data_IF_222506875839
#
_entry.id   IF_222506875839
#
_cell.length_a   1.000
_cell.length_b   1.000
_cell.length_c   1.000
_cell.angle_alpha   90.00
_cell.angle_beta   90.00
_cell.angle_gamma   90.00
#
_symmetry.space_group_name_H-M   'P 1'
#
loop_
_entity.id
_entity.type
_entity.pdbx_description
1 polymer ?
#
# COMPACT_ATOMS: atom_id res chain seq x y z
N UNK A 1 8.15 -41.06 -13.91
CA UNK A 1 8.58 -40.02 -12.80
C UNK A 1 8.48 -39.03 -12.99
N UNK A 2 7.25 -37.85 -12.38
CA UNK A 2 7.12 -36.81 -12.61
C UNK A 2 7.76 -35.91 -11.58
N UNK A 3 8.62 -35.47 -11.55
CA UNK A 3 9.11 -34.35 -10.68
C UNK A 3 8.36 -32.81 -10.97
N UNK A 4 7.79 -33.23 -9.36
CA UNK A 4 7.36 -31.84 -9.17
C UNK A 4 8.55 -30.48 -9.07
N UNK A 5 7.84 -29.39 -9.21
CA UNK A 5 8.96 -27.79 -9.07
C UNK A 5 8.71 -27.82 -7.25
N UNK A 6 9.82 -27.58 -7.07
CA UNK A 6 10.26 -27.10 -5.69
C UNK A 6 9.58 -25.89 -5.23
N UNK A 7 8.71 -26.19 -4.39
CA UNK A 7 7.68 -25.03 -3.24
C UNK A 7 9.09 -24.79 -2.63
N UNK A 8 9.49 -23.12 -3.05
CA UNK A 8 10.46 -22.45 -2.22
C UNK A 8 9.64 -22.50 -0.79
N UNK A 9 10.39 -22.90 0.06
CA UNK A 9 9.58 -22.90 1.73
C UNK A 9 9.37 -21.64 2.20
N UNK A 10 8.51 -20.87 2.40
CA UNK A 10 8.06 -19.45 2.50
C UNK A 10 8.49 -20.18 3.98
N UNK A 11 9.35 -18.55 4.53
CA UNK A 11 9.83 -18.64 5.91
C UNK A 11 8.99 -18.80 7.02
N UNK A 12 8.90 -19.73 7.96
CA UNK A 12 7.63 -19.83 8.99
C UNK A 12 7.97 -18.97 9.81
N UNK A 13 6.56 -18.47 10.46
CA UNK A 13 6.57 -17.29 11.05
C UNK A 13 7.25 -17.41 12.43
N UNK A 14 7.75 -16.57 13.22
CA UNK A 14 8.43 -16.86 14.54
C UNK A 14 7.45 -17.42 15.90
N UNK A 15 7.73 -17.99 16.53
CA UNK A 15 7.20 -17.89 18.17
C UNK A 15 6.56 -16.83 18.62
N UNK A 16 7.24 -15.60 18.04
CA UNK A 16 6.43 -14.34 18.59
C UNK A 16 5.35 -14.07 17.37
N UNK A 17 5.46 -13.89 16.39
CA UNK A 17 5.01 -13.81 15.16
C UNK A 17 3.36 -14.80 15.30
N UNK A 18 3.53 -15.79 15.73
CA UNK A 18 2.96 -16.79 16.23
C UNK A 18 1.56 -16.50 17.04
N UNK A 19 2.29 -15.71 17.90
CA UNK A 19 1.65 -15.09 19.20
C UNK A 19 0.87 -13.91 18.79
N UNK A 20 0.94 -12.96 18.21
CA UNK A 20 0.90 -11.78 17.51
C UNK A 20 -0.26 -12.28 16.59
N UNK A 21 0.00 -13.14 15.91
CA UNK A 21 -1.06 -13.46 14.82
C UNK A 21 -1.98 -14.46 14.85
N UNK A 22 -1.86 -14.66 16.37
CA UNK A 22 -3.35 -15.51 16.77
C UNK A 22 -4.44 -15.67 16.46
N UNK A 23 -5.02 -14.44 16.95
CA UNK A 23 -6.22 -14.16 16.41
C UNK A 23 -6.66 -14.38 15.00
N UNK A 24 -5.68 -13.68 14.33
CA UNK A 24 -5.85 -13.59 12.65
C UNK A 24 -5.73 -15.38 12.35
N UNK A 25 -5.20 -15.89 12.37
CA UNK A 25 -4.70 -17.40 11.94
C UNK A 25 -6.41 -18.33 12.49
N UNK A 26 -7.11 -17.88 14.22
CA UNK A 26 -8.43 -18.56 14.41
C UNK A 26 -9.39 -18.39 13.42
N UNK A 27 -8.94 -16.89 12.84
CA UNK A 27 -9.95 -16.27 11.86
C UNK A 27 -10.02 -16.84 9.82
N UNK A 28 -8.88 -16.84 9.62
CA UNK A 28 -8.35 -17.18 7.90
C UNK A 28 -7.83 -18.57 7.87
N UNK A 29 -6.96 -19.35 8.97
CA UNK A 29 -6.27 -20.38 9.22
C UNK A 29 -4.68 -20.08 8.50
N UNK A 30 -4.00 -21.20 9.25
CA UNK A 30 -3.00 -21.65 9.07
C UNK A 30 -2.33 -20.89 7.28
N UNK A 31 -2.57 -21.60 6.94
CA UNK A 31 -3.03 -21.72 5.07
C UNK A 31 -3.00 -20.16 4.68
N UNK A 32 -4.03 -19.27 5.34
CA UNK A 32 -3.99 -18.09 4.64
C UNK A 32 -2.95 -17.30 5.47
N UNK A 33 -2.79 -17.44 6.32
CA UNK A 33 -1.87 -16.83 6.94
C UNK A 33 -0.79 -16.87 6.73
N UNK A 34 -0.09 -17.38 6.12
CA UNK A 34 1.02 -17.69 5.72
C UNK A 34 1.32 -17.27 4.14
N UNK A 35 0.17 -17.60 3.22
CA UNK A 35 0.55 -16.69 2.23
C UNK A 35 0.26 -15.48 2.30
N UNK A 36 -0.35 -14.47 3.16
CA UNK A 36 -0.36 -13.33 3.50
C UNK A 36 0.96 -13.04 3.97
N UNK A 37 2.11 -13.51 4.65
CA UNK A 37 3.29 -13.53 4.97
C UNK A 37 4.37 -13.19 4.05
N UNK A 38 3.86 -14.39 2.58
CA UNK A 38 4.47 -14.07 2.10
C UNK A 38 4.91 -13.28 0.96
N UNK A 39 3.33 -12.21 0.94
CA UNK A 39 3.44 -11.36 -0.13
C UNK A 39 4.16 -10.03 0.20
N UNK A 40 4.53 -9.74 -1.00
CA UNK A 40 5.63 -8.70 -1.01
C UNK A 40 4.82 -7.61 -1.63
N UNK A 41 4.47 -6.58 -0.75
CA UNK A 41 3.91 -5.20 -0.83
C UNK A 41 4.19 -4.07 -1.04
N UNK A 42 4.09 -3.52 -2.02
CA UNK A 42 4.50 -1.57 -1.49
C UNK A 42 3.74 -1.02 -2.02
N UNK A 43 3.49 0.27 -0.99
CA UNK A 43 2.40 1.37 -0.85
C UNK A 43 3.18 2.44 -0.99
N UNK A 44 2.43 3.65 -1.99
CA UNK A 44 2.88 4.65 -2.46
C UNK A 44 2.03 5.59 -1.32
N UNK A 45 2.67 6.46 -0.64
CA UNK A 45 2.19 7.61 0.08
C UNK A 45 1.36 6.69 1.36
N UNK A 46 1.88 8.07 2.59
CA UNK A 46 1.67 7.40 3.62
C UNK A 46 1.28 8.37 4.25
N UNK A 47 0.25 8.87 3.80
CA UNK A 47 -0.72 9.83 4.56
C UNK A 47 -1.76 9.64 5.01
N UNK A 48 -2.68 10.50 5.28
CA UNK A 48 -3.78 9.96 5.93
C UNK A 48 -4.86 8.98 5.57
N UNK A 49 -4.40 7.96 4.38
CA UNK A 49 -5.14 6.76 4.00
C UNK A 49 -3.75 5.75 4.07
N UNK A 50 -3.02 6.08 3.22
CA UNK A 50 -2.07 4.87 3.78
C UNK A 50 -0.81 4.55 4.58
N UNK A 51 -1.12 5.54 5.57
CA UNK A 51 -0.38 5.15 6.76
C UNK A 51 -1.45 4.33 7.62
N UNK A 52 -2.79 4.66 7.58
CA UNK A 52 -3.20 3.35 8.07
C UNK A 52 -3.67 2.39 7.64
N UNK A 53 -3.81 1.95 6.09
CA UNK A 53 -3.29 0.94 5.71
C UNK A 53 -2.48 0.09 5.47
N UNK A 54 -1.06 0.75 6.19
CA UNK A 54 -0.16 -0.05 6.57
C UNK A 54 0.45 -0.90 7.47
N UNK A 55 -0.32 0.20 9.02
CA UNK A 55 -0.84 -0.36 10.24
C UNK A 55 -1.54 -1.64 10.23
N UNK A 56 -2.84 -1.45 9.37
CA UNK A 56 -3.31 -2.81 8.95
C UNK A 56 -2.94 -3.90 8.52
N UNK A 57 -2.40 -3.92 6.91
CA UNK A 57 -1.19 -5.00 6.63
C UNK A 57 -0.94 -5.37 7.61
N UNK A 58 0.15 -5.07 8.38
CA UNK A 58 1.21 -5.64 9.44
C UNK A 58 0.30 -6.20 10.77
N UNK A 59 -0.87 -5.37 10.68
CA UNK A 59 -1.26 -6.08 12.34
C UNK A 59 -2.31 -7.57 11.50
N UNK A 60 -2.22 -7.26 9.91
CA UNK A 60 -2.73 -8.73 9.40
C UNK A 60 -1.63 -10.02 9.11
N UNK A 61 -1.06 -9.85 8.91
CA UNK A 61 0.28 -10.65 8.67
C UNK A 61 1.14 -10.01 7.83
N UNK A 62 1.02 -9.24 6.70
CA UNK A 62 1.66 -9.01 6.14
C UNK A 62 3.35 -8.57 6.50
N UNK A 63 4.55 -9.32 6.12
CA UNK A 63 6.19 -8.84 6.77
C UNK A 63 6.36 -8.18 6.11
N UNK A 64 6.50 -8.37 4.25
CA UNK A 64 7.16 -7.50 3.81
C UNK A 64 6.56 -6.44 2.61
N UNK A 65 6.61 -5.34 4.02
CA UNK A 65 6.27 -4.01 3.22
C UNK A 65 7.02 -2.80 2.50
N UNK A 66 7.17 -2.48 1.29
CA UNK A 66 7.66 -1.05 0.52
C UNK A 66 7.21 -0.32 1.08
N UNK A 67 7.32 0.97 1.88
CA UNK A 67 6.92 2.44 2.11
C UNK A 67 7.63 3.49 1.04
N UNK A 68 6.87 3.90 0.31
CA UNK A 68 7.50 5.07 -0.57
C UNK A 68 6.27 6.67 -0.27
N UNK A 69 7.28 7.47 0.30
CA UNK A 69 6.38 8.46 0.70
C UNK A 69 7.93 9.96 0.91
N UNK A 70 7.36 10.64 0.13
CA UNK A 70 8.52 12.03 -0.18
C UNK A 70 8.83 12.78 1.13
N UNK A 71 8.05 13.02 1.88
CA UNK A 71 7.38 13.98 2.82
C UNK A 71 8.19 13.80 3.96
N UNK A 72 8.50 14.72 4.59
CA UNK A 72 8.45 14.94 6.85
C UNK A 72 6.94 15.29 7.09
N UNK A 73 6.63 14.81 8.48
CA UNK A 73 5.43 15.16 9.12
C UNK A 73 5.51 16.91 9.33
N UNK A 74 4.34 17.02 9.33
CA UNK A 74 4.12 18.42 9.58
C UNK A 74 3.30 18.55 10.67
N UNK A 75 2.68 19.42 11.50
CA UNK A 75 1.89 19.87 12.27
C UNK A 75 0.46 19.55 11.83
N UNK A 76 0.59 20.61 10.29
CA UNK A 76 -0.74 20.02 10.11
C UNK A 76 -1.54 18.87 9.84
N UNK A 77 -0.38 17.46 9.66
CA UNK A 77 -0.73 16.04 9.57
C UNK A 77 -1.15 15.95 10.70
N UNK A 78 -1.52 16.06 11.47
CA UNK A 78 -1.62 15.31 13.11
C UNK A 78 -3.12 14.95 13.04
N UNK A 79 -4.04 15.74 12.70
CA UNK A 79 -5.53 15.47 12.61
C UNK A 79 -5.26 14.11 12.10
N UNK A 80 -5.22 13.72 10.82
CA UNK A 80 -5.82 12.64 10.29
C UNK A 80 -5.05 11.39 9.63
N UNK A 81 -3.22 11.90 9.95
CA UNK A 81 -2.07 11.12 9.66
C UNK A 81 -1.20 10.14 11.17
N UNK A 82 -1.42 8.72 11.07
CA UNK A 82 -0.81 8.11 11.86
C UNK A 82 0.41 8.61 12.32
N UNK A 83 1.60 8.70 11.15
CA UNK A 83 3.00 8.71 11.36
C UNK A 83 2.99 10.33 12.98
N UNK A 84 1.70 11.18 12.19
CA UNK A 84 1.80 12.59 12.70
C UNK A 84 1.51 12.84 14.36
N UNK A 85 2.55 13.10 15.42
CA UNK A 85 2.62 13.43 16.45
C UNK A 85 3.13 14.63 16.74
N UNK A 86 3.09 15.31 17.41
CA UNK A 86 4.25 16.38 18.05
C UNK A 86 5.16 16.19 18.16
N UNK A 87 5.86 15.12 18.91
CA UNK A 87 7.38 14.75 18.80
C UNK A 87 7.78 14.39 17.64
N UNK A 88 6.92 14.30 16.75
CA UNK A 88 7.38 13.49 15.18
C UNK A 88 7.60 14.61 14.54
N UNK A 89 7.04 15.89 14.66
CA UNK A 89 6.78 16.72 13.28
C UNK A 89 8.32 16.95 13.37
N UNK A 90 8.52 17.04 11.68
CA UNK A 90 10.00 17.55 10.84
C UNK A 90 10.33 16.00 10.68
N UNK A 91 9.96 15.14 10.99
CA UNK A 91 10.88 13.39 11.17
C UNK A 91 10.47 13.16 9.29
N UNK A 92 10.86 11.91 8.47
CA UNK A 92 10.48 11.53 7.40
C UNK A 92 9.54 10.81 7.64
N UNK A 93 8.47 10.91 7.34
CA UNK A 93 7.21 10.33 7.26
C UNK A 93 7.18 8.93 7.00
N UNK A 94 7.95 8.26 6.09
CA UNK A 94 8.04 6.66 5.70
C UNK A 94 8.83 5.92 7.06
N UNK A 95 9.82 6.70 7.55
CA UNK A 95 10.77 6.42 8.90
C UNK A 95 10.17 6.40 9.89
N UNK A 96 9.19 6.87 10.17
CA UNK A 96 8.24 7.08 11.38
C UNK A 96 7.20 6.48 11.42
N UNK A 97 6.41 5.89 10.44
CA UNK A 97 5.92 4.65 10.15
C UNK A 97 6.48 3.33 9.90
N UNK A 98 7.20 3.11 9.50
CA UNK A 98 8.30 2.19 9.67
C UNK A 98 8.64 1.39 11.59
N UNK A 99 9.25 2.82 12.09
CA UNK A 99 9.60 2.47 13.44
C UNK A 99 8.06 2.16 14.03
N UNK A 100 7.32 2.57 13.93
CA UNK A 100 5.69 2.24 14.16
C UNK A 100 5.45 0.59 13.76
N UNK A 101 5.30 0.05 12.34
CA UNK A 101 5.39 -0.79 11.96
C UNK A 101 6.21 -1.96 13.10
N UNK A 102 7.25 -1.64 12.69
CA UNK A 102 8.40 -2.44 13.81
C UNK A 102 7.88 -2.86 15.26
N UNK A 103 7.56 -1.66 15.74
CA UNK A 103 7.13 -2.09 17.28
C UNK A 103 5.81 -2.77 17.30
N UNK A 104 4.92 -3.29 16.05
CA UNK A 104 3.55 -3.98 15.96
C UNK A 104 4.28 -5.65 15.78
N UNK A 105 5.08 -5.78 14.87
CA UNK A 105 5.81 -6.68 14.03
C UNK A 105 7.34 -6.29 13.95
N UNK A 106 8.14 -6.90 15.36
CA UNK A 106 9.56 -6.48 14.93
C UNK A 106 10.23 -7.70 13.61
N UNK A 107 9.87 -8.05 13.63
CA UNK A 107 10.39 -9.57 12.48
C UNK A 107 9.65 -9.19 11.28
N UNK A 108 8.95 -8.40 10.99
CA UNK A 108 8.90 -7.99 9.73
C UNK A 108 9.86 -7.20 8.80
N UNK A 109 10.07 -7.64 8.10
CA UNK A 109 11.03 -6.97 6.60
C UNK A 109 10.03 -5.24 6.55
N UNK A 110 10.62 -4.10 6.85
CA UNK A 110 9.87 -3.00 6.59
C UNK A 110 10.71 -1.98 5.54
N UNK A 111 10.73 -1.30 4.60
CA UNK A 111 11.82 -0.88 3.67
C UNK A 111 11.25 0.34 3.75
N UNK A 112 11.57 1.66 4.27
CA UNK A 112 10.94 2.86 3.60
C UNK A 112 11.79 3.68 2.66
N UNK A 113 11.54 3.98 1.99
CA UNK A 113 11.88 4.97 0.30
C UNK A 113 11.60 5.91 0.67
N UNK A 114 12.20 7.10 1.20
CA UNK A 114 11.94 8.53 1.37
C UNK A 114 12.18 9.33 -0.13
N UNK A 115 11.07 9.25 -1.34
CA UNK A 115 11.33 9.31 -2.38
C UNK A 115 9.76 9.73 -3.13
N UNK A 116 9.89 10.45 -4.22
CA UNK A 116 8.59 10.65 -4.75
C UNK A 116 8.54 9.60 -6.36
N UNK A 117 7.51 9.33 -6.39
CA UNK A 117 7.01 8.13 -7.28
C UNK A 117 6.63 9.53 -8.80
N UNK A 118 7.50 9.39 -9.82
CA UNK A 118 7.25 9.81 -11.14
C UNK A 118 7.60 8.75 -11.85
N UNK A 119 7.24 9.81 -13.36
CA UNK A 119 7.76 9.08 -14.63
C UNK A 119 9.07 8.72 -14.59
N UNK A 120 10.12 9.40 -14.64
CA UNK A 120 11.71 9.23 -14.72
C UNK A 120 12.33 8.43 -13.61
N UNK A 121 11.48 7.97 -12.08
CA UNK A 121 11.91 6.88 -11.71
C UNK A 121 11.35 5.55 -11.74
N UNK A 122 9.97 5.50 -12.34
CA UNK A 122 9.01 4.25 -12.27
C UNK A 122 9.59 3.27 -12.43
N UNK A 123 11.24 2.64 -13.00
CA UNK A 123 11.27 1.74 -12.92
C UNK A 123 12.04 0.91 -11.92
N UNK A 124 12.89 1.86 -11.08
CA UNK A 124 13.72 2.02 -10.11
C UNK A 124 12.96 1.16 -9.28
N UNK A 125 11.37 1.42 -8.72
CA UNK A 125 10.97 0.36 -8.17
C UNK A 125 10.24 -1.11 -8.36
N UNK A 126 10.83 -1.49 -9.41
CA UNK A 126 10.66 -3.13 -9.81
C UNK A 126 9.52 -3.34 -9.75
N UNK A 127 8.08 -2.66 -10.13
CA UNK A 127 6.98 -3.09 -9.83
C UNK A 127 6.48 -4.32 -10.00
N UNK A 128 7.22 -5.20 -10.80
CA UNK A 128 6.72 -6.49 -11.53
C UNK A 128 7.66 -7.42 -10.11
N UNK A 129 8.22 -6.79 -9.25
CA UNK A 129 8.56 -7.25 -7.84
C UNK A 129 7.43 -7.91 -7.03
N UNK A 130 6.75 -7.44 -6.84
CA UNK A 130 5.57 -7.05 -6.10
C UNK A 130 4.35 -8.01 -5.79
N UNK A 131 3.55 -8.60 -5.66
CA UNK A 131 2.63 -9.36 -5.73
C UNK A 131 1.06 -8.39 -5.18
N UNK A 132 1.09 -6.91 -4.31
CA UNK A 132 0.19 -5.93 -4.21
C UNK A 132 0.71 -4.89 -3.97
N UNK A 133 0.42 -3.82 -5.13
CA UNK A 133 0.78 -2.47 -5.51
C UNK A 133 -0.13 -1.67 -4.75
N UNK A 134 -0.45 -0.69 -3.81
CA UNK A 134 -1.12 0.11 -3.33
C UNK A 134 -0.40 1.29 -3.63
N UNK A 135 -1.71 1.96 -4.40
CA UNK A 135 -1.78 3.91 -4.51
C UNK A 135 -2.72 4.59 -3.37
N UNK A 136 -1.74 5.58 -2.37
CA UNK A 136 -2.75 6.08 -1.92
C UNK A 136 -1.92 7.72 -1.98
N UNK A 137 -1.79 7.86 -3.38
CA UNK A 137 -1.23 9.18 -3.69
C UNK A 137 -2.21 10.52 -4.27
N UNK A 138 -2.30 11.12 -4.07
CA UNK A 138 -3.22 12.34 -4.23
C UNK A 138 -2.65 13.03 -5.38
N UNK A 139 -1.21 13.44 -5.65
CA UNK A 139 -1.06 14.38 -6.80
C UNK A 139 -1.65 13.60 -8.53
N UNK A 140 -2.48 13.98 -8.89
CA UNK A 140 -2.70 13.75 -10.13
C UNK A 140 -1.81 13.30 -11.67
N UNK A 141 -0.60 13.86 -11.35
CA UNK A 141 0.48 13.42 -12.58
C UNK A 141 0.40 11.88 -12.27
N UNK A 142 1.21 11.83 -11.32
CA UNK A 142 1.82 10.70 -10.64
C UNK A 142 1.25 9.69 -10.42
N UNK A 143 -0.37 9.47 -9.55
CA UNK A 143 -1.24 8.69 -9.43
C UNK A 143 -1.76 8.02 -11.13
N UNK A 144 -1.69 9.24 -11.73
CA UNK A 144 -1.97 8.90 -13.18
C UNK A 144 -0.55 7.82 -13.88
N UNK A 145 0.16 8.15 -13.94
CA UNK A 145 1.40 7.20 -14.64
C UNK A 145 1.44 6.03 -13.53
N UNK A 146 1.38 5.86 -12.18
CA UNK A 146 1.35 5.20 -11.45
C UNK A 146 0.63 3.73 -11.54
N UNK A 147 -1.24 4.02 -12.26
CA UNK A 147 -2.26 3.25 -12.68
C UNK A 147 -1.85 2.62 -13.62
N UNK A 148 -1.21 3.38 -14.76
CA UNK A 148 -1.21 2.61 -15.97
C UNK A 148 0.15 1.59 -15.81
N UNK A 149 1.43 2.31 -15.00
CA UNK A 149 2.30 0.99 -15.09
C UNK A 149 2.06 -0.45 -14.54
N UNK A 150 1.55 0.20 -12.97
CA UNK A 150 0.89 -1.02 -12.07
C UNK A 150 -0.16 -2.20 -12.35
N UNK A 151 -0.84 -1.37 -13.62
CA UNK A 151 -1.80 -2.10 -14.29
C UNK A 151 -1.41 -3.07 -15.42
N UNK A 152 -0.06 -2.84 -15.84
CA UNK A 152 0.79 -3.83 -16.54
C UNK A 152 1.34 -4.74 -16.28
N UNK A 153 1.25 -4.96 -14.78
CA UNK A 153 2.07 -5.92 -13.41
C UNK A 153 1.16 -7.09 -13.82
N UNK A 154 1.65 -8.12 -13.12
CA UNK A 154 0.88 -9.17 -12.45
C UNK A 154 0.06 -9.11 -11.02
N UNK A 155 0.96 -8.10 -10.14
CA UNK A 155 0.38 -7.69 -9.12
C UNK A 155 -1.01 -7.39 -9.21
N UNK A 156 -1.95 -7.78 -7.88
CA UNK A 156 -2.98 -7.26 -7.45
C UNK A 156 -2.92 -5.47 -6.98
N UNK A 157 -3.64 -4.95 -7.67
CA UNK A 157 -3.56 -3.36 -7.82
C UNK A 157 -4.63 -2.79 -6.89
N UNK A 158 -4.66 -1.95 -6.17
CA UNK A 158 -5.56 -1.26 -5.68
C UNK A 158 -5.35 0.38 -5.20
N UNK A 159 -6.38 1.21 -5.66
CA UNK A 159 -5.99 2.61 -5.81
C UNK A 159 -7.27 3.04 -5.14
N UNK A 160 -6.55 3.89 -3.60
CA UNK A 160 -7.76 4.79 -2.98
C UNK A 160 -8.02 6.24 -3.70
N UNK A 161 -8.75 6.59 -4.28
CA UNK A 161 -9.00 7.66 -4.62
C UNK A 161 -9.41 8.98 -3.58
N UNK A 162 -9.97 9.86 -3.74
CA UNK A 162 -10.07 11.11 -2.58
C UNK A 162 -10.80 11.45 -2.01
N UNK A 163 -10.23 10.98 -0.60
CA UNK A 163 -11.08 10.98 0.66
C UNK A 163 -10.98 12.46 1.02
N UNK A 164 -10.94 13.77 0.61
CA UNK A 164 -11.79 15.23 1.21
C UNK A 164 -12.98 15.15 0.86
N UNK A 165 -13.41 15.71 2.18
CA UNK A 165 -14.76 16.30 2.07
C UNK A 165 -15.62 15.19 2.10
N UNK A 166 -15.28 13.57 2.28
CA UNK A 166 -16.31 12.60 3.08
C UNK A 166 -16.30 12.15 4.56
N UNK A 167 -17.72 12.62 4.74
CA UNK A 167 -18.15 12.91 6.09
C UNK A 167 -19.26 11.37 6.12
N UNK A 168 -19.23 10.33 5.61
CA UNK A 168 -19.65 9.39 5.25
C UNK A 168 -18.45 7.52 5.29
N UNK A 169 -18.40 7.13 6.41
CA UNK A 169 -17.67 5.82 6.50
C UNK A 169 -18.60 5.01 5.42
N UNK A 170 -19.21 4.87 6.18
CA UNK A 170 -20.31 3.61 5.64
C UNK A 170 -20.39 3.59 4.36
N UNK A 171 -20.22 4.68 3.58
CA UNK A 171 -20.15 5.06 1.97
C UNK A 171 -18.65 4.37 1.18
N UNK A 172 -17.99 4.13 1.74
CA UNK A 172 -16.68 3.46 0.79
C UNK A 172 -17.05 2.02 0.40
N UNK A 173 -16.09 2.24 -0.84
CA UNK A 173 -17.30 1.21 -2.13
C UNK A 173 -15.65 1.04 -2.65
N UNK A 174 -15.37 -0.84 -2.53
CA UNK A 174 -14.99 -0.80 -4.01
C UNK A 174 -15.35 -0.99 -5.25
N UNK A 175 -14.75 -0.38 -6.39
CA UNK A 175 -16.01 -0.17 -7.72
C UNK A 175 -14.36 -0.20 -8.73
N UNK A 176 -14.57 -1.17 -9.99
CA UNK A 176 -13.61 -0.88 -10.79
C UNK A 176 -13.17 0.61 -11.28
N UNK A 177 -12.52 1.37 -11.53
CA UNK A 177 -11.81 2.57 -12.50
C UNK A 177 -13.00 3.64 -12.93
N UNK A 178 -13.31 2.98 -13.58
CA UNK A 178 -14.61 3.58 -14.60
C UNK A 178 -15.84 4.24 -14.12
N UNK A 179 -16.18 2.75 -12.74
CA UNK A 179 -17.37 3.01 -12.42
C UNK A 179 -17.44 4.09 -10.83
N UNK A 180 -16.15 4.92 -10.45
CA UNK A 180 -15.77 5.02 -9.80
C UNK A 180 -16.75 6.98 -9.98
N UNK A 181 -17.87 6.73 -8.41
CA UNK A 181 -18.56 7.90 -8.42
C UNK A 181 -17.86 8.97 -7.27
N UNK A 182 -18.84 9.99 -7.54
CA UNK A 182 -18.91 10.85 -6.28
C UNK A 182 -17.16 12.10 -6.20
N UNK A 183 -16.45 11.55 -6.68
CA UNK A 183 -14.88 12.00 -6.35
C UNK A 183 -14.38 12.15 -7.49
N UNK A 184 -14.07 13.92 -7.26
CA UNK A 184 -13.14 14.85 -7.94
C UNK A 184 -11.96 14.28 -9.23
N UNK A 185 -11.08 13.53 -7.64
CA UNK A 185 -9.54 12.96 -8.13
C UNK A 185 -9.97 12.05 -9.47
N UNK A 186 -10.93 10.94 -9.27
CA UNK A 186 -11.43 10.22 -9.85
C UNK A 186 -11.66 10.32 -11.32
N UNK A 187 -12.57 11.90 -11.20
CA UNK A 187 -13.05 12.33 -12.37
C UNK A 187 -11.73 12.81 -13.13
N UNK A 188 -11.00 13.64 -12.65
CA UNK A 188 -9.34 13.96 -13.23
C UNK A 188 -8.86 13.07 -13.85
N UNK A 189 -8.47 11.92 -13.48
CA UNK A 189 -7.70 10.57 -13.75
C UNK A 189 -8.58 10.55 -14.92
N UNK A 190 -9.63 10.20 -15.33
CA UNK A 190 -10.88 9.55 -16.32
C UNK A 190 -10.44 10.76 -17.68
N UNK A 191 -10.60 11.92 -16.93
CA UNK A 191 -10.41 12.85 -18.18
C UNK A 191 -9.29 13.03 -19.12
N UNK A 192 -8.53 12.69 -17.74
CA UNK A 192 -6.84 12.86 -18.40
C UNK A 192 -6.45 11.36 -18.90
N UNK A 193 -7.01 10.60 -19.05
CA UNK A 193 -6.74 8.82 -19.63
C UNK A 193 -7.09 9.42 -20.88
N UNK A 194 -8.50 10.04 -20.95
CA UNK A 194 -8.98 10.01 -22.26
C UNK A 194 -8.68 11.33 -23.24
N UNK A 195 -8.18 12.34 -22.95
CA UNK A 195 -7.79 13.51 -23.51
C UNK A 195 -6.37 12.67 -23.94
N UNK A 196 -5.51 12.26 -23.09
CA UNK A 196 -3.97 11.45 -23.93
C UNK A 196 -4.53 9.76 -24.51
N UNK A 197 -5.86 9.74 -24.78
CA UNK A 197 -6.16 8.53 -25.87
C UNK A 197 -5.13 7.01 -24.99
N UNK A 198 -4.81 6.77 -23.78
CA UNK A 198 -4.65 5.81 -22.96
C UNK A 198 -5.61 5.51 -21.81
N UNK A 199 -5.59 3.61 -21.50
CA UNK A 199 -6.50 3.47 -20.94
C UNK A 199 -5.77 2.59 -19.64
N UNK A 200 -5.58 2.47 -18.54
CA UNK A 200 -5.14 1.59 -17.59
C UNK A 200 -5.73 -0.23 -18.14
N UNK A 201 -4.93 -1.30 -17.93
CA UNK A 201 -5.61 -2.27 -18.56
C UNK A 201 -6.53 -2.66 -16.93
N UNK A 202 -7.59 -3.69 -17.38
CA UNK A 202 -8.34 -4.11 -16.93
C UNK A 202 -7.79 -4.65 -15.70
N UNK A 203 -8.19 -4.93 -14.76
CA UNK A 203 -7.88 -6.30 -13.75
C UNK A 203 -9.40 -6.31 -12.60
#
# INVERSE_FOLDING_TARGET
MSSTPGSSLSADFSEREQQIFHRTRLLVGDQVLHRIGDLRVILFGVGGVGSWCAESLVRSGVRRLTLVDSDRVSITNVNRQMPATVPTVGRVKVEVVRERLLAINPDAEIRAVQDIYCAENAESFALDTYDVIIDAIDSLAEKAHLILRATQTSALFVSSMGAALKMDPTRVQIAEFWKVGGCPLARALRNKFKRAKTRPKRK
#
